data_IF_777165174836
#
_entry.id   IF_777165174836
#
_cell.length_a   1.000
_cell.length_b   1.000
_cell.length_c   1.000
_cell.angle_alpha   90.00
_cell.angle_beta   90.00
_cell.angle_gamma   90.00
#
_symmetry.space_group_name_H-M   'P 1'
#
loop_
_entity.id
_entity.type
_entity.pdbx_description
1 polymer ?
#
# COMPACT_ATOMS: atom_id res chain seq x y z
N UNK A 1 -12.40 7.51 -0.59
CA UNK A 1 -12.03 6.32 -1.12
C UNK A 1 -11.08 5.57 -0.06
N UNK A 2 -11.90 4.16 0.52
CA UNK A 2 -11.02 3.46 1.45
C UNK A 2 -10.06 2.66 0.52
N UNK A 3 -8.93 2.57 1.01
CA UNK A 3 -7.49 1.48 0.22
C UNK A 3 -7.37 0.48 1.01
N UNK A 4 -7.68 -0.65 0.86
CA UNK A 4 -6.92 -1.90 1.49
C UNK A 4 -5.81 -2.02 1.01
N UNK A 5 -4.55 -2.09 2.10
CA UNK A 5 -3.65 -2.05 1.67
C UNK A 5 -2.59 -3.43 2.36
N UNK A 6 -2.58 -4.67 1.86
CA UNK A 6 -2.15 -6.06 2.15
C UNK A 6 -0.56 -6.18 1.73
N UNK A 7 -0.03 -6.72 2.91
CA UNK A 7 1.52 -6.95 2.42
C UNK A 7 1.29 -8.09 1.64
N UNK A 8 2.02 -8.32 0.68
CA UNK A 8 2.25 -9.27 -0.26
C UNK A 8 3.75 -10.00 -0.02
N UNK A 9 4.70 -9.02 0.27
CA UNK A 9 6.00 -10.32 0.44
C UNK A 9 6.64 -9.29 1.50
N UNK A 10 7.54 -9.15 2.00
CA UNK A 10 8.46 -8.83 3.07
C UNK A 10 8.83 -7.16 2.56
N UNK A 11 8.99 -7.11 1.73
CA UNK A 11 8.91 -5.59 1.17
C UNK A 11 8.39 -5.08 -0.09
N UNK A 12 6.66 -5.84 -0.08
CA UNK A 12 5.94 -5.41 -0.84
C UNK A 12 4.45 -5.17 -0.61
N UNK A 13 4.12 -4.13 -0.58
CA UNK A 13 2.45 -4.27 -0.39
C UNK A 13 1.77 -3.74 -1.24
N UNK A 14 0.23 -4.47 -1.53
CA UNK A 14 -0.47 -4.63 -2.61
C UNK A 14 -1.44 -3.37 -1.94
N UNK A 15 -2.50 -2.78 -2.91
CA UNK A 15 -3.25 -1.46 -2.65
C UNK A 15 -4.14 -2.17 -3.52
N UNK A 16 -5.12 -1.89 -2.38
CA UNK A 16 -6.79 -3.19 -3.41
C UNK A 16 -7.58 -1.86 -2.88
N UNK A 17 -8.74 -1.30 -3.61
CA UNK A 17 -9.73 -1.14 -3.34
C UNK A 17 -11.13 -1.78 -2.61
N UNK A 18 -11.76 -0.84 -2.07
CA UNK A 18 -12.89 -1.90 -1.63
C UNK A 18 -13.48 -2.81 -2.58
N UNK A 19 -14.10 -2.57 -3.94
CA UNK A 19 -14.30 -3.38 -5.16
C UNK A 19 -13.42 -4.38 -5.00
N UNK A 20 -12.07 -4.93 -4.63
CA UNK A 20 -11.06 -5.54 -5.13
C UNK A 20 -9.88 -5.58 -6.36
N UNK A 21 -10.49 -4.41 -6.98
CA UNK A 21 -9.43 -4.09 -7.52
C UNK A 21 -7.69 -3.64 -7.59
N UNK A 22 -7.19 -4.32 -7.79
CA UNK A 22 -5.28 -3.34 -7.09
C UNK A 22 -5.33 -1.69 -7.50
N UNK A 23 -5.31 -1.26 -7.31
CA UNK A 23 -4.84 0.18 -7.76
C UNK A 23 -3.36 0.46 -7.71
N UNK A 24 -2.84 -0.80 -7.34
CA UNK A 24 -0.66 -0.75 -7.28
C UNK A 24 -0.14 -1.23 -5.98
N UNK A 25 0.96 -0.99 -5.82
CA UNK A 25 1.73 -1.49 -5.04
C UNK A 25 2.84 -0.41 -4.00
N UNK A 26 3.16 -0.65 -2.66
CA UNK A 26 4.13 -0.05 -2.36
C UNK A 26 5.63 -1.19 -2.49
N UNK A 27 6.37 -0.34 -3.15
CA UNK A 27 7.62 -1.63 -2.94
C UNK A 27 8.70 -1.05 -1.96
N UNK A 28 9.37 -1.40 -1.08
CA UNK A 28 10.57 -0.80 -0.44
C UNK A 28 11.88 -1.03 -0.95
N UNK A 29 12.61 -0.35 -1.11
CA UNK A 29 13.58 -0.44 -1.80
C UNK A 29 14.76 -0.48 -0.79
N UNK A 30 16.12 -1.35 -1.53
CA UNK A 30 17.04 -2.15 0.18
C UNK A 30 17.87 -0.43 0.52
N UNK A 31 17.29 0.63 0.20
CA UNK A 31 18.10 1.76 1.44
C UNK A 31 17.08 1.76 2.20
N UNK A 32 15.97 1.11 2.80
CA UNK A 32 14.89 1.55 3.59
C UNK A 32 13.59 2.95 2.86
N UNK A 33 13.68 2.94 1.76
CA UNK A 33 13.35 3.64 0.89
C UNK A 33 11.66 2.90 0.25
N UNK A 34 10.24 3.76 0.38
CA UNK A 34 8.98 3.09 0.06
C UNK A 34 9.02 3.58 -1.32
N UNK A 35 8.77 3.18 -2.10
CA UNK A 35 8.18 3.91 -3.58
C UNK A 35 6.90 3.25 -3.94
N UNK A 36 5.68 4.41 -4.47
CA UNK A 36 4.53 3.36 -4.99
C UNK A 36 5.00 3.12 -6.47
N UNK A 37 4.46 2.26 -7.03
CA UNK A 37 4.16 2.00 -8.41
C UNK A 37 2.58 1.59 -8.42
N UNK A 38 2.08 2.31 -8.91
CA UNK A 38 0.80 2.22 -9.43
C UNK A 38 0.49 1.20 -10.48
N UNK A 39 -0.44 0.25 -10.34
CA UNK A 39 -0.60 -0.68 -11.40
C UNK A 39 -2.51 -0.46 -11.94
N UNK A 40 -2.31 -1.04 -13.26
CA UNK A 40 -3.76 -0.97 -14.23
C UNK A 40 -3.94 -0.14 -14.24
N UNK A 41 -5.93 0.28 -13.73
CA UNK A 41 -6.09 1.42 -14.20
C UNK A 41 -6.37 2.85 -13.34
N UNK A 42 -5.51 2.48 -12.70
CA UNK A 42 -4.62 3.51 -11.68
C UNK A 42 -4.01 4.35 -11.94
N UNK A 43 -3.35 4.10 -13.02
CA UNK A 43 -2.09 5.10 -13.78
C UNK A 43 -2.82 6.02 -14.97
N UNK A 44 -3.64 6.08 -14.83
CA UNK A 44 -4.90 7.19 -15.41
C UNK A 44 -4.78 8.15 -14.33
N UNK A 45 -5.27 7.76 -13.32
CA UNK A 45 -5.38 8.65 -11.93
C UNK A 45 -4.37 8.80 -11.18
N UNK A 46 -3.05 8.34 -11.27
CA UNK A 46 -2.44 8.63 -10.51
C UNK A 46 -1.23 9.17 -11.36
N UNK A 47 -1.21 10.10 -12.55
CA UNK A 47 -0.30 10.67 -13.11
C UNK A 47 0.17 11.75 -12.39
N UNK A 48 -1.08 12.06 -11.29
CA UNK A 48 -0.40 13.21 -10.81
C UNK A 48 0.61 12.80 -8.99
N UNK A 49 0.24 11.84 -8.78
CA UNK A 49 0.38 11.22 -7.22
C UNK A 49 1.96 10.87 -7.56
N UNK A 50 2.45 11.46 -6.56
CA UNK A 50 4.37 11.91 -6.34
C UNK A 50 4.62 10.50 -5.84
N UNK A 51 5.30 10.13 -6.92
CA UNK A 51 6.19 8.64 -6.75
C UNK A 51 7.23 8.97 -6.65
N UNK A 52 7.51 9.62 -5.13
CA UNK A 52 8.81 10.12 -4.83
C UNK A 52 9.09 8.65 -4.06
N UNK A 53 10.74 8.57 -4.10
CA UNK A 53 11.31 7.37 -2.45
C UNK A 53 10.44 8.41 -1.57
N UNK A 54 9.61 7.56 -0.36
CA UNK A 54 9.33 8.01 0.94
C UNK A 54 9.82 7.33 1.77
N UNK A 55 10.43 8.15 2.93
CA UNK A 55 11.18 7.21 4.02
C UNK A 55 10.74 6.62 5.29
N UNK A 56 9.19 6.11 5.03
CA UNK A 56 8.59 5.19 5.91
C UNK A 56 7.44 5.02 5.04
N UNK A 57 6.75 3.78 4.74
CA UNK A 57 5.44 3.46 4.51
C UNK A 57 4.22 3.88 4.93
N UNK A 58 3.87 4.84 5.63
CA UNK A 58 3.34 5.30 6.48
C UNK A 58 3.22 6.46 5.51
N UNK A 59 4.54 7.36 5.23
CA UNK A 59 4.57 8.76 4.48
C UNK A 59 3.92 8.25 3.03
N UNK A 60 3.97 6.98 2.37
CA UNK A 60 3.71 6.68 1.18
C UNK A 60 2.36 6.71 1.15
N UNK A 61 1.62 5.78 1.87
CA UNK A 61 0.34 5.72 2.32
C UNK A 61 -0.68 7.22 2.05
N UNK A 62 0.26 8.21 3.47
CA UNK A 62 -0.21 9.24 3.55
C UNK A 62 -0.65 10.56 1.84
N UNK A 63 0.43 9.63 1.05
CA UNK A 63 0.57 10.75 0.01
C UNK A 63 -0.58 9.90 -0.94
N UNK A 64 -0.98 8.54 -0.92
CA UNK A 64 -2.02 7.87 -1.57
C UNK A 64 -3.33 8.45 -0.75
N UNK A 65 -3.73 8.34 0.31
CA UNK A 65 -4.61 9.20 1.40
C UNK A 65 -4.84 10.14 0.68
N UNK A 66 -4.04 11.41 0.56
CA UNK A 66 -4.00 12.76 0.31
C UNK A 66 -4.46 12.84 -1.36
N UNK A 67 -4.01 12.18 -2.49
CA UNK A 67 -4.35 12.02 -3.70
C UNK A 67 -5.72 11.72 -4.21
N UNK A 68 -5.87 10.55 -3.18
CA UNK A 68 -7.23 9.43 -3.66
C UNK A 68 -8.29 9.97 -2.66
N UNK A 69 -8.01 11.16 -1.77
CA UNK A 69 -9.16 11.85 -0.92
C UNK A 69 -9.91 10.15 -0.62
N UNK A 70 -8.68 9.47 0.23
CA UNK A 70 -9.29 8.02 0.87
C UNK A 70 -8.35 8.00 1.94
N UNK A 71 -8.79 6.62 2.44
CA UNK A 71 -8.04 5.94 3.99
C UNK A 71 -7.25 4.55 3.17
N UNK A 72 -6.52 4.67 3.77
CA UNK A 72 -5.66 3.89 3.96
C UNK A 72 -5.42 2.47 4.90
N UNK A 73 -6.00 1.52 4.96
CA UNK A 73 -6.78 0.78 5.84
C UNK A 73 -5.43 -0.45 5.37
N UNK A 74 -4.52 -0.55 6.29
CA UNK A 74 -3.40 -1.69 6.57
C UNK A 74 -3.90 -2.76 7.31
N UNK A 75 -4.07 -3.80 6.14
CA UNK A 75 -4.30 -5.29 7.27
C UNK A 75 -3.51 -5.80 6.99
N UNK A 76 -2.34 -5.73 8.22
CA UNK A 76 -1.37 -6.65 8.61
C UNK A 76 -2.04 -7.98 8.74
N UNK A 77 -1.83 -9.16 7.84
CA UNK A 77 -1.97 -10.22 7.72
C UNK A 77 -0.65 -10.76 9.09
N UNK A 78 -0.54 -10.39 10.00
CA UNK A 78 -0.88 -10.91 11.27
C UNK A 78 -1.99 -12.59 11.16
N UNK A 79 -0.97 -13.60 10.27
CA UNK A 79 -1.08 -14.78 11.31
C UNK A 79 -0.48 -14.68 12.31
N UNK A 80 -1.42 -14.39 13.23
CA UNK A 80 -0.92 -14.65 14.99
C UNK A 80 -0.66 -15.95 14.51
N UNK A 81 0.75 -16.78 14.97
CA UNK A 81 0.26 -17.72 15.06
C UNK A 81 -0.83 -17.91 16.03
N UNK A 82 -1.81 -19.21 15.74
CA UNK A 82 -2.73 -19.13 17.31
C UNK A 82 -1.68 -20.00 17.77
N UNK A 83 -1.82 -18.79 19.16
CA UNK A 83 -1.09 -19.27 20.68
C UNK A 83 -1.69 -20.85 21.16
N UNK A 84 -1.61 -21.54 20.61
CA UNK A 84 -1.81 -23.13 20.66
C UNK A 84 -1.91 -22.97 22.06
N UNK A 85 -3.00 -23.78 22.71
CA UNK A 85 -3.93 -24.20 24.29
C UNK A 85 -3.32 -23.23 25.17
N UNK A 86 -4.11 -23.48 26.47
CA UNK A 86 -4.38 -24.83 27.10
C UNK A 86 -5.89 -25.11 27.02
#
# INVERSE_FOLDING_TARGET
MDIIVKQSNSTTWVMIDLLGRPMGEVVEQPKGEFTIAPCGSAIGTTSGLKLSSFSSLDAALAEVERHTRGRCRMVSGAIAPASEEP
#
